data_IF_343205708860
#
_entry.id   IF_343205708860
#
_cell.length_a   1.000
_cell.length_b   1.000
_cell.length_c   1.000
_cell.angle_alpha   90.00
_cell.angle_beta   90.00
_cell.angle_gamma   90.00
#
_symmetry.space_group_name_H-M   'P 1'
#
loop_
_entity.id
_entity.type
_entity.pdbx_description
1 polymer ?
#
# COMPACT_ATOMS: atom_id res chain seq x y z
N UNK A 1 15.81 8.42 11.69
CA UNK A 1 15.28 8.88 13.23
C UNK A 1 15.44 7.86 14.08
N UNK A 2 15.48 7.58 15.50
CA UNK A 2 15.39 6.59 16.32
C UNK A 2 13.89 6.70 16.57
N UNK A 3 12.35 6.54 15.81
CA UNK A 3 11.41 6.63 16.22
C UNK A 3 10.67 5.28 15.36
N UNK A 4 9.50 4.96 16.12
CA UNK A 4 9.06 3.69 15.47
C UNK A 4 8.50 4.06 14.23
N UNK A 5 8.65 2.93 13.51
CA UNK A 5 8.23 2.98 11.47
C UNK A 5 7.10 2.34 11.70
N UNK A 6 5.67 2.78 11.19
CA UNK A 6 4.69 2.46 10.64
C UNK A 6 4.64 1.97 9.37
N UNK A 7 4.35 0.28 8.97
CA UNK A 7 4.41 -0.70 7.70
C UNK A 7 2.69 -0.34 7.69
N UNK A 8 2.57 0.77 6.23
CA UNK A 8 1.52 1.21 5.57
C UNK A 8 0.80 0.67 4.45
N UNK A 9 -0.06 -0.79 4.27
CA UNK A 9 0.09 -1.05 2.94
C UNK A 9 -1.36 -0.59 2.13
N UNK A 10 -1.78 0.24 1.01
CA UNK A 10 -2.74 0.44 0.31
C UNK A 10 -2.82 -0.13 -1.09
N UNK A 11 -4.20 -0.91 -1.50
CA UNK A 11 -4.25 -2.21 -2.16
C UNK A 11 -5.40 -1.62 -3.13
N UNK A 12 -4.91 -1.84 -4.19
CA UNK A 12 -6.05 -1.10 -5.23
C UNK A 12 -6.98 -2.51 -5.48
N UNK A 13 -8.07 -2.17 -5.53
CA UNK A 13 -9.31 -3.97 -5.64
C UNK A 13 -8.70 -4.07 -7.44
N UNK A 14 -9.26 -5.16 -7.51
CA UNK A 14 -9.00 -6.25 -9.12
C UNK A 14 -9.49 -5.41 -10.17
N UNK A 15 -10.85 -5.21 -9.58
CA UNK A 15 -11.58 -4.03 -11.11
C UNK A 15 -10.45 -3.32 -11.41
N UNK A 16 -9.75 -2.30 -10.95
CA UNK A 16 -8.98 -1.33 -11.60
C UNK A 16 -7.97 -2.26 -12.44
N UNK A 17 -7.50 -3.37 -12.36
CA UNK A 17 -6.43 -4.10 -13.16
C UNK A 17 -6.88 -4.03 -14.86
N UNK A 18 -7.61 -3.98 -14.93
CA UNK A 18 -7.69 -3.36 -16.61
C UNK A 18 -7.15 -2.43 -16.95
N UNK A 19 -7.20 -1.07 -15.79
CA UNK A 19 -6.62 0.02 -16.28
C UNK A 19 -5.13 0.52 -15.74
N UNK A 20 -5.22 -1.05 -15.20
CA UNK A 20 -3.21 -1.02 -14.92
C UNK A 20 -2.88 -1.77 -16.02
N UNK A 21 -3.37 -2.06 -16.75
CA UNK A 21 -2.67 -3.16 -18.24
C UNK A 21 -2.58 -1.63 -19.03
N UNK A 22 -3.85 -0.88 -19.23
CA UNK A 22 -4.10 -0.06 -20.57
C UNK A 22 -3.67 1.43 -20.17
N UNK A 23 -3.05 1.54 -19.05
CA UNK A 23 -2.92 2.90 -18.99
C UNK A 23 -2.13 2.94 -17.49
N UNK A 24 -0.74 1.78 -17.16
CA UNK A 24 -0.15 1.64 -16.17
C UNK A 24 0.71 3.06 -15.37
N UNK A 25 0.90 3.68 -15.72
CA UNK A 25 1.35 5.07 -15.35
C UNK A 25 0.69 6.24 -14.46
N UNK A 26 -0.57 6.04 -15.41
CA UNK A 26 -1.74 7.18 -14.73
C UNK A 26 -2.44 6.37 -13.50
N UNK A 27 -2.47 4.97 -13.66
CA UNK A 27 -3.07 4.67 -12.33
C UNK A 27 -2.02 4.79 -11.18
N UNK A 28 -0.26 3.83 -11.38
CA UNK A 28 0.29 4.68 -10.40
C UNK A 28 0.33 5.78 -9.97
N UNK A 29 0.63 6.66 -10.82
CA UNK A 29 0.55 7.93 -10.79
C UNK A 29 -0.19 8.69 -9.19
N UNK A 30 -1.60 8.18 -9.84
CA UNK A 30 -2.71 8.43 -8.79
C UNK A 30 -2.95 7.62 -8.06
N UNK A 31 -2.42 6.45 -7.78
CA UNK A 31 -1.98 5.17 -6.55
C UNK A 31 -0.99 6.40 -5.64
N UNK A 32 0.09 6.76 -6.05
CA UNK A 32 1.00 7.54 -4.93
C UNK A 32 0.76 8.55 -4.87
N UNK A 33 -0.11 9.53 -5.33
CA UNK A 33 -0.63 10.75 -5.18
C UNK A 33 -1.76 10.84 -4.12
N UNK A 34 -3.00 9.88 -4.28
CA UNK A 34 -3.90 9.56 -3.45
C UNK A 34 -3.44 8.99 -1.85
N UNK A 35 -2.58 8.14 -2.11
CA UNK A 35 -1.83 7.27 -0.49
C UNK A 35 -0.98 8.32 -0.16
N UNK A 36 -0.63 9.07 -0.60
CA UNK A 36 0.81 10.18 0.41
C UNK A 36 -0.85 11.27 0.68
N UNK A 37 -1.37 11.87 -0.40
CA UNK A 37 -2.70 12.87 0.41
C UNK A 37 -2.87 12.29 1.17
N UNK A 38 -3.65 11.22 1.60
CA UNK A 38 -4.61 10.63 2.56
C UNK A 38 -3.17 10.78 3.97
N UNK A 39 -2.40 10.61 4.03
CA UNK A 39 -1.68 10.34 5.09
C UNK A 39 -1.17 11.96 5.30
N UNK A 40 -1.30 12.48 4.47
CA UNK A 40 -0.38 13.56 4.95
C UNK A 40 -1.76 14.51 5.87
N UNK A 41 -2.70 14.36 5.16
CA UNK A 41 -3.67 15.20 5.56
C UNK A 41 -4.04 14.64 7.00
N UNK A 42 -4.41 13.53 6.94
CA UNK A 42 -4.65 12.66 8.91
C UNK A 42 -3.32 13.21 9.65
N UNK A 43 -1.96 12.96 9.25
CA UNK A 43 -0.61 13.43 9.94
C UNK A 43 -1.21 15.06 10.61
N UNK A 44 -1.96 16.18 9.73
CA UNK A 44 -1.77 17.75 9.79
C UNK A 44 -3.72 17.60 10.78
N UNK A 45 -4.37 16.35 10.51
CA UNK A 45 -5.55 16.84 11.43
C UNK A 45 -5.44 16.72 12.61
N UNK A 46 -5.17 18.12 13.75
CA UNK A 46 -5.54 18.30 14.95
C UNK A 46 -6.20 17.08 15.64
N UNK A 47 -6.94 16.23 14.88
CA UNK A 47 -7.24 15.13 16.04
C UNK A 47 -6.63 13.87 15.72
N UNK A 48 -5.58 13.78 14.80
CA UNK A 48 -4.62 12.74 15.33
C UNK A 48 -3.39 12.94 15.13
N UNK A 49 -2.55 13.25 14.67
CA UNK A 49 -1.20 13.76 14.88
C UNK A 49 -1.01 15.19 14.85
N UNK A 50 -1.34 16.38 14.47
CA UNK A 50 -1.56 17.67 14.37
C UNK A 50 0.40 18.05 13.88
N UNK A 51 0.98 16.98 12.98
CA UNK A 51 2.05 17.58 12.60
C UNK A 51 2.51 17.17 11.34
N UNK A 52 3.59 17.30 10.37
CA UNK A 52 4.03 16.95 9.14
C UNK A 52 5.11 15.83 9.28
N UNK A 53 4.34 14.63 8.82
CA UNK A 53 4.84 13.73 8.46
C UNK A 53 5.56 13.31 7.15
N UNK A 54 6.55 12.32 6.79
CA UNK A 54 6.80 11.62 5.66
C UNK A 54 6.66 10.32 5.15
N UNK A 55 7.00 9.71 4.23
CA UNK A 55 6.54 8.64 3.85
C UNK A 55 7.70 8.09 2.86
N UNK A 56 7.69 6.97 3.12
CA UNK A 56 8.83 5.92 1.82
C UNK A 56 7.53 5.10 1.12
N UNK A 57 7.45 4.93 -0.07
CA UNK A 57 6.49 4.08 -0.34
C UNK A 57 7.35 3.30 -1.61
N UNK A 58 6.87 2.15 -1.56
CA UNK A 58 7.21 1.28 -2.82
C UNK A 58 6.14 0.32 -3.53
N UNK A 59 6.59 0.64 -5.02
CA UNK A 59 5.13 -0.17 -5.71
C UNK A 59 5.36 -1.26 -5.49
N UNK A 60 4.33 -2.54 -5.42
CA UNK A 60 4.16 -3.98 -5.73
C UNK A 60 2.85 -4.10 -6.80
N UNK A 61 3.47 -4.62 -7.97
CA UNK A 61 2.09 -5.00 -9.19
C UNK A 61 1.79 -6.21 -8.92
N UNK A 62 2.40 -6.83 -8.38
CA UNK A 62 2.18 -8.92 -8.14
C UNK A 62 1.73 -9.43 -6.93
N UNK A 63 0.59 -10.37 -6.64
CA UNK A 63 0.47 -11.08 -5.52
C UNK A 63 0.96 -12.14 -5.57
N UNK A 64 1.42 -12.79 -3.89
CA UNK A 64 2.09 -14.02 -3.90
C UNK A 64 1.70 -15.24 -4.94
N UNK A 65 0.87 -15.42 -5.60
CA UNK A 65 0.22 -16.27 -7.10
C UNK A 65 0.79 -15.74 -8.21
N UNK A 66 1.15 -14.33 -8.37
CA UNK A 66 1.94 -13.71 -9.64
C UNK A 66 1.18 -12.77 -9.95
N UNK A 67 -0.64 -13.05 -9.58
CA UNK A 67 -1.63 -12.39 -10.54
C UNK A 67 -1.17 -10.51 -10.27
N UNK A 68 -1.85 -9.85 -11.39
CA UNK A 68 -2.04 -8.29 -11.03
C UNK A 68 -2.76 -8.25 -9.85
N UNK A 69 -1.83 -7.45 -8.83
CA UNK A 69 -2.00 -6.71 -7.63
C UNK A 69 -1.44 -6.18 -6.89
N UNK A 70 -1.60 -4.52 -7.78
CA UNK A 70 -1.15 -3.41 -7.58
C UNK A 70 -1.48 -2.81 -5.99
N UNK A 71 -0.39 -2.46 -5.27
CA UNK A 71 0.08 -2.02 -4.03
C UNK A 71 0.97 -1.16 -3.96
N UNK A 72 1.02 -0.51 -2.51
CA UNK A 72 1.87 0.36 -2.13
C UNK A 72 2.30 0.01 -0.63
N UNK A 73 3.37 -0.39 -0.61
CA UNK A 73 4.17 -0.48 0.46
C UNK A 73 4.85 0.85 0.82
N UNK A 74 3.97 1.51 1.98
CA UNK A 74 4.24 2.57 2.54
C UNK A 74 5.38 2.76 4.17
N UNK A 75 6.44 3.17 4.28
CA UNK A 75 6.94 3.30 5.65
C UNK A 75 6.65 4.58 6.14
N UNK A 76 5.91 4.81 7.14
CA UNK A 76 6.24 6.33 7.87
C UNK A 76 5.90 6.30 9.18
N UNK A 77 7.03 7.56 9.90
CA UNK A 77 7.13 7.41 10.74
C UNK A 77 6.26 7.59 11.55
N UNK A 78 6.55 7.28 13.26
CA UNK A 78 5.28 7.18 14.26
C UNK A 78 5.20 8.76 14.72
N UNK A 79 5.65 9.45 13.99
CA UNK A 79 5.27 10.85 14.37
C UNK A 79 5.50 11.88 13.07
N UNK A 80 6.09 13.55 13.44
CA UNK A 80 6.07 14.17 12.32
C UNK A 80 6.65 15.95 13.12
N UNK A 81 7.14 16.55 12.32
CA UNK A 81 7.21 17.87 12.75
C UNK A 81 5.77 18.87 13.00
N UNK A 82 5.94 19.21 13.64
CA UNK A 82 4.77 20.36 14.29
C UNK A 82 5.10 22.19 13.80
N UNK A 83 4.23 22.35 13.91
CA UNK A 83 4.44 23.95 12.88
C UNK A 83 5.65 25.28 13.85
N UNK A 84 6.12 24.49 15.15
CA UNK A 84 7.52 25.01 15.53
C UNK A 84 8.33 24.57 15.22
N UNK A 85 8.69 23.33 14.11
CA UNK A 85 9.79 22.56 13.93
C UNK A 85 10.18 21.43 14.79
N UNK A 86 9.05 21.21 16.03
CA UNK A 86 9.35 19.74 17.31
C UNK A 86 8.99 18.77 16.81
N UNK A 87 9.62 17.83 17.13
CA UNK A 87 9.02 16.70 17.26
C UNK A 87 7.91 16.07 17.43
N UNK A 88 7.17 15.77 17.34
CA UNK A 88 5.81 15.03 18.09
C UNK A 88 5.45 13.53 17.80
N UNK A 89 5.61 12.76 18.66
CA UNK A 89 5.27 11.60 18.25
C UNK A 89 3.71 11.27 18.51
N UNK A 90 3.18 9.81 17.49
CA UNK A 90 2.08 9.39 17.30
C UNK A 90 1.34 9.34 18.87
N UNK A 91 0.33 9.06 18.67
CA UNK A 91 -0.75 8.87 20.13
C UNK A 91 0.13 7.03 20.49
N UNK A 92 -0.41 7.09 21.66
CA UNK A 92 -0.05 5.95 22.28
C UNK A 92 1.21 5.33 22.23
N UNK A 93 2.27 6.80 22.60
CA UNK A 93 3.36 6.22 22.55
C UNK A 93 4.18 5.57 21.26
N UNK A 94 3.74 6.06 19.77
CA UNK A 94 3.96 5.70 18.57
C UNK A 94 3.20 3.75 18.31
N UNK A 95 2.17 3.77 19.20
CA UNK A 95 1.77 2.42 18.53
C UNK A 95 0.89 2.01 17.87
N UNK A 96 0.20 3.35 18.00
CA UNK A 96 -0.92 3.88 17.02
C UNK A 96 -0.62 5.04 16.17
N UNK A 97 -1.04 4.63 14.87
CA UNK A 97 -0.62 6.21 13.83
C UNK A 97 -2.15 6.55 13.39
N UNK A 98 -2.64 5.93 12.78
CA UNK A 98 -4.24 6.53 12.62
C UNK A 98 -5.18 5.38 11.67
N UNK A 99 -6.65 5.81 12.32
CA UNK A 99 -7.48 5.15 12.02
C UNK A 99 -7.77 4.41 10.28
N UNK A 100 -7.20 3.10 10.64
CA UNK A 100 -7.07 2.62 9.33
C UNK A 100 -8.48 2.24 8.47
N UNK A 101 -9.40 2.37 9.08
CA UNK A 101 -10.90 2.06 8.32
C UNK A 101 -11.30 3.20 7.77
N UNK A 102 -11.04 4.64 8.47
CA UNK A 102 -11.06 5.96 7.86
C UNK A 102 -10.36 6.24 7.02
N UNK A 103 -9.16 5.87 6.83
CA UNK A 103 -8.04 6.38 5.85
C UNK A 103 -8.16 5.34 4.60
N UNK A 104 -9.04 4.10 4.80
CA UNK A 104 -9.55 3.43 3.98
C UNK A 104 -10.01 4.10 2.62
N UNK A 105 -11.17 4.87 3.51
CA UNK A 105 -12.41 5.51 3.01
C UNK A 105 -11.46 6.91 2.29
N UNK A 106 -10.97 7.48 2.57
CA UNK A 106 -10.69 8.55 1.62
C UNK A 106 -9.23 8.34 1.11
N UNK A 107 -8.79 7.23 1.04
CA UNK A 107 -7.87 6.55 -0.15
C UNK A 107 -8.73 6.10 -1.16
N UNK A 108 -9.98 5.72 -1.41
CA UNK A 108 -10.80 5.13 -1.85
C UNK A 108 -11.69 6.50 -2.42
N UNK A 109 -12.18 7.49 -1.58
CA UNK A 109 -12.63 8.67 -2.59
C UNK A 109 -11.77 9.41 -3.53
N UNK A 110 -10.39 9.67 -3.09
CA UNK A 110 -9.35 10.22 -3.85
C UNK A 110 -8.81 9.25 -4.85
N UNK A 111 -9.15 8.09 -4.93
CA UNK A 111 -8.89 7.37 -5.67
C UNK A 111 -9.67 7.32 -7.32
N UNK A 112 -10.71 6.98 -6.50
CA UNK A 112 -12.27 7.25 -7.82
C UNK A 112 -11.91 8.63 -8.47
N UNK A 113 -11.94 9.39 -7.38
CA UNK A 113 -12.14 10.89 -8.23
C UNK A 113 -10.82 11.04 -9.36
N UNK A 114 -9.46 10.54 -8.64
CA UNK A 114 -8.38 10.76 -9.56
C UNK A 114 -8.41 10.22 -10.92
N UNK A 115 -8.88 8.29 -10.93
CA UNK A 115 -9.37 7.75 -11.38
C UNK A 115 -10.50 8.01 -13.21
N UNK A 116 -11.36 8.91 -12.46
CA UNK A 116 -12.50 9.56 -13.25
C UNK A 116 -12.18 10.78 -14.35
N UNK A 117 -11.15 11.23 -13.78
CA UNK A 117 -10.22 12.77 -14.26
C UNK A 117 -9.36 11.78 -15.15
N UNK A 118 -8.96 10.83 -15.20
CA UNK A 118 -7.72 9.95 -15.96
C UNK A 118 -8.39 9.45 -17.02
N UNK A 119 -9.49 8.66 -16.56
CA UNK A 119 -10.75 7.89 -17.89
C UNK A 119 -12.17 8.66 -17.70
N UNK A 120 -12.24 9.48 -18.53
CA UNK A 120 -13.34 10.09 -18.50
C UNK A 120 -14.19 9.25 -19.16
N UNK A 121 -13.92 8.59 -20.35
CA UNK A 121 -14.86 7.48 -21.12
C UNK A 121 -14.99 6.12 -20.08
N UNK A 122 -15.11 6.11 -19.01
CA UNK A 122 -15.36 4.56 -18.65
C UNK A 122 -16.76 5.28 -17.82
N UNK A 123 -17.82 4.16 -17.87
CA UNK A 123 -18.65 4.27 -17.52
C UNK A 123 -19.22 4.71 -16.52
N UNK A 124 -20.29 5.25 -15.91
CA UNK A 124 -20.48 5.94 -14.19
C UNK A 124 -20.43 4.70 -13.31
N UNK A 125 -21.38 3.66 -13.85
CA UNK A 125 -21.61 1.71 -12.96
C UNK A 125 -20.10 1.55 -12.62
N UNK A 126 -18.93 1.70 -13.61
CA UNK A 126 -17.68 1.18 -12.95
C UNK A 126 -17.33 1.81 -11.68
N UNK A 127 -17.07 3.44 -11.82
CA UNK A 127 -16.91 3.54 -10.66
C UNK A 127 -17.75 3.84 -9.56
N UNK A 128 -19.10 3.76 -9.47
CA UNK A 128 -20.23 3.31 -8.58
C UNK A 128 -19.62 2.15 -7.84
N UNK A 129 -18.92 0.93 -8.69
CA UNK A 129 -19.14 -0.53 -8.31
C UNK A 129 -18.11 -0.37 -7.39
N UNK A 130 -16.89 0.62 -7.49
CA UNK A 130 -15.80 0.72 -6.69
C UNK A 130 -15.96 1.29 -5.46
N UNK A 131 -17.12 1.90 -5.33
CA UNK A 131 -17.27 2.32 -3.96
C UNK A 131 -18.46 1.31 -3.20
N UNK A 132 -19.09 0.18 -4.05
CA UNK A 132 -19.57 -1.13 -3.56
C UNK A 132 -18.47 -2.12 -2.66
N UNK A 133 -17.11 -2.01 -3.40
CA UNK A 133 -16.12 -2.88 -3.21
C UNK A 133 -15.65 -2.30 -1.76
N UNK A 134 -15.14 -3.11 -0.65
CA UNK A 134 -14.03 -2.85 -0.01
C UNK A 134 -12.47 -2.82 -0.44
N UNK A 135 -12.36 -1.50 0.10
CA UNK A 135 -10.85 -1.49 -0.22
C UNK A 135 -10.13 -1.69 1.28
N UNK A 136 -9.04 -2.35 0.80
CA UNK A 136 -7.70 -2.79 1.72
C UNK A 136 -6.82 -1.58 2.12
N UNK A 137 -6.70 -1.13 3.28
CA UNK A 137 -5.27 -0.31 3.86
C UNK A 137 -5.44 -1.26 4.73
N UNK A 138 -4.25 -1.82 5.14
CA UNK A 138 -3.24 -2.38 6.60
C UNK A 138 -2.24 -1.56 7.18
N UNK A 139 -2.40 -1.54 8.22
CA UNK A 139 -0.97 -1.14 9.14
C UNK A 139 -1.14 -1.63 10.05
N UNK A 140 0.27 -2.11 9.74
CA UNK A 140 1.06 -3.43 11.06
C UNK A 140 1.65 -2.26 12.30
N UNK A 141 1.60 -3.11 13.26
CA UNK A 141 2.63 -2.75 14.34
C UNK A 141 3.94 -2.44 13.60
N UNK A 142 4.36 -1.04 14.52
CA UNK A 142 5.70 -0.71 14.45
C UNK A 142 6.65 -1.18 14.16
N UNK A 143 7.91 -0.54 13.26
CA UNK A 143 8.71 -1.55 13.08
C UNK A 143 9.48 -1.26 15.16
N UNK A 144 10.81 -1.71 15.37
CA UNK A 144 11.47 -1.30 16.54
C UNK A 144 12.27 -0.24 16.65
N UNK A 145 12.65 -0.01 14.85
CA UNK A 145 13.91 1.04 14.85
C UNK A 145 14.15 0.85 13.45
N UNK A 146 15.24 2.19 13.11
CA UNK A 146 15.45 2.19 11.69
C UNK A 146 16.17 1.12 10.77
N UNK A 147 16.80 0.05 11.78
CA UNK A 147 17.97 -0.93 11.00
C UNK A 147 16.64 -1.84 10.39
N UNK A 148 15.62 -2.39 11.44
CA UNK A 148 14.45 -2.87 10.74
C UNK A 148 13.82 -2.84 9.34
N UNK A 149 13.60 -1.08 9.37
CA UNK A 149 12.94 -0.57 8.18
C UNK A 149 14.01 -0.51 6.82
N UNK A 150 15.64 -0.63 6.96
CA UNK A 150 16.51 -1.07 6.26
C UNK A 150 16.20 -2.04 6.19
N UNK A 151 16.59 -3.24 6.62
CA UNK A 151 16.20 -4.83 6.49
C UNK A 151 15.02 -4.98 5.64
N UNK A 152 14.13 -4.36 5.99
CA UNK A 152 12.79 -4.40 5.51
C UNK A 152 12.76 -3.81 4.07
N UNK A 153 13.08 -2.75 3.67
CA UNK A 153 13.24 -1.86 2.35
C UNK A 153 14.38 -2.91 1.77
N UNK A 154 15.50 -3.41 1.85
CA UNK A 154 15.91 -4.40 1.11
C UNK A 154 15.47 -5.75 1.06
N UNK A 155 14.50 -6.09 1.50
CA UNK A 155 14.05 -7.11 0.82
C UNK A 155 13.00 -6.78 -0.03
N UNK A 156 12.53 -5.37 -0.07
CA UNK A 156 11.30 -4.99 -0.97
C UNK A 156 11.90 -4.26 -2.11
N UNK A 157 12.94 -3.68 -2.40
CA UNK A 157 13.95 -2.96 -3.39
C UNK A 157 14.45 -3.72 -4.20
N UNK A 158 14.45 -5.06 -4.19
CA UNK A 158 14.86 -6.13 -5.41
C UNK A 158 13.72 -6.49 -5.59
N UNK A 159 13.33 -5.85 -6.69
CA UNK A 159 12.08 -6.53 -7.72
C UNK A 159 11.94 -7.97 -8.06
N UNK A 160 12.20 -9.26 -6.95
CA UNK A 160 12.03 -10.22 -7.12
C UNK A 160 10.58 -10.79 -6.85
N UNK A 161 9.98 -11.11 -7.78
CA UNK A 161 8.39 -11.24 -7.65
C UNK A 161 8.48 -12.61 -6.96
N UNK A 162 9.43 -13.52 -7.14
CA UNK A 162 9.26 -14.71 -6.42
C UNK A 162 10.87 -15.41 -6.15
N UNK A 163 11.00 -15.81 -4.84
CA UNK A 163 12.10 -15.91 -4.43
C UNK A 163 12.28 -17.92 -4.95
N UNK A 164 13.32 -18.11 -5.00
CA UNK A 164 13.82 -19.37 -5.49
C UNK A 164 13.73 -20.34 -4.56
N UNK A 165 13.57 -20.17 -2.98
CA UNK A 165 12.92 -21.78 -2.23
C UNK A 165 11.25 -21.52 -2.10
N UNK A 166 10.84 -21.15 -3.67
CA UNK A 166 9.57 -20.76 -3.72
C UNK A 166 9.10 -21.98 -5.24
N UNK A 167 10.34 -21.80 -5.79
CA UNK A 167 10.44 -22.90 -6.68
C UNK A 167 10.19 -24.46 -6.52
N UNK A 168 9.15 -24.68 -7.39
CA UNK A 168 9.52 -26.82 -7.06
C UNK A 168 10.05 -27.29 -7.88
N UNK A 169 9.38 -26.40 -9.58
CA UNK A 169 10.18 -27.39 -10.63
C UNK A 169 10.73 -26.36 -12.04
N UNK A 170 11.69 -26.65 -12.35
CA UNK A 170 11.84 -25.81 -13.22
C UNK A 170 12.34 -26.25 -14.54
N UNK A 171 11.77 -26.47 -15.61
CA UNK A 171 12.02 -27.03 -16.61
C UNK A 171 11.67 -26.47 -18.00
N UNK A 172 12.08 -26.35 -19.27
CA UNK A 172 11.82 -26.07 -20.20
C UNK A 172 10.21 -25.32 -20.87
N UNK A 173 9.82 -26.30 -19.98
CA UNK A 173 8.20 -26.25 -20.49
C UNK A 173 7.35 -25.52 -19.48
N UNK A 174 7.72 -25.58 -18.24
CA UNK A 174 7.20 -25.24 -17.16
C UNK A 174 7.56 -24.78 -15.92
N UNK A 175 7.41 -23.76 -15.18
CA UNK A 175 7.42 -23.25 -13.65
C UNK A 175 6.79 -23.56 -12.70
N UNK A 176 7.10 -24.40 -11.57
CA UNK A 176 6.00 -24.57 -10.61
C UNK A 176 6.58 -24.10 -9.60
N UNK A 177 5.90 -22.86 -8.52
CA UNK A 177 5.94 -22.50 -7.38
C UNK A 177 5.07 -22.41 -6.62
N UNK A 178 5.29 -22.61 -5.12
CA UNK A 178 4.63 -22.78 -3.90
C UNK A 178 4.23 -21.12 -3.86
N UNK A 179 2.76 -21.03 -3.38
CA UNK A 179 2.10 -19.71 -3.23
C UNK A 179 1.39 -19.62 -1.75
N UNK A 180 1.26 -18.56 -0.72
CA UNK A 180 0.18 -18.59 0.42
C UNK A 180 -0.66 -17.60 -0.23
N UNK A 181 -2.30 -18.20 0.02
CA UNK A 181 -3.65 -17.84 -0.25
C UNK A 181 -3.96 -16.83 1.24
N UNK A 182 -3.43 -15.63 1.19
CA UNK A 182 -4.15 -15.17 2.32
C UNK A 182 -4.94 -15.08 2.73
N UNK A 183 -6.28 -15.25 1.99
CA UNK A 183 -7.73 -14.81 1.89
C UNK A 183 -8.35 -16.29 3.20
N UNK A 184 -7.76 -17.52 2.85
CA UNK A 184 -7.69 -18.73 3.42
C UNK A 184 -6.97 -19.26 4.04
N UNK A 185 -5.81 -18.80 4.12
CA UNK A 185 -4.60 -19.20 4.70
C UNK A 185 -3.50 -20.16 4.57
N UNK A 186 -4.19 -20.84 3.11
CA UNK A 186 -4.16 -22.24 2.47
C UNK A 186 -3.16 -22.29 2.38
N UNK A 187 -2.02 -23.48 1.49
CA UNK A 187 -0.77 -23.05 0.71
C UNK A 187 -1.04 -23.73 -0.76
N UNK A 188 -0.76 -23.20 -1.93
CA UNK A 188 -1.05 -24.22 -3.29
C UNK A 188 0.22 -23.75 -4.19
N UNK A 189 0.14 -24.57 -5.12
CA UNK A 189 1.15 -24.53 -5.98
C UNK A 189 0.25 -24.07 -7.30
N UNK A 190 1.35 -23.38 -8.17
CA UNK A 190 1.32 -23.27 -9.12
C UNK A 190 2.30 -23.00 -10.31
N UNK A 191 1.75 -23.66 -11.88
CA UNK A 191 2.34 -24.08 -13.16
C UNK A 191 2.33 -22.76 -13.80
#
# INVERSE_FOLDING_TARGET
>A
LPVPYFHVVFTLPEQINRLCLFAPAKVYDALFATAWSAIYDFARDPKHLAAQTGMIAVLHTWGQNLSLHPHLHCIVPGGGLNASGKWKTARSNGKYLFPVRALSKVFRARMVAMLRKHFPIEEKAFFEGLFKTEWVVYAKRPFGGPQQVIDYLGHYTHKIAISNHRLTTVTSEQVCFRYKNYRNGQQGELS
#
